data_IF_370337703777
#
_entry.id   IF_370337703777
#
_cell.length_a   1.000
_cell.length_b   1.000
_cell.length_c   1.000
_cell.angle_alpha   90.00
_cell.angle_beta   90.00
_cell.angle_gamma   90.00
#
_symmetry.space_group_name_H-M   'P 1'
#
loop_
_entity.id
_entity.type
_entity.pdbx_description
1 polymer ?
#
# COMPACT_ATOMS: atom_id res chain seq x y z
N UNK A 1 -11.50 5.18 -20.35
CA UNK A 1 -9.69 4.53 -19.81
C UNK A 1 -9.61 4.81 -18.61
N UNK A 2 -9.29 3.74 -17.66
CA UNK A 2 -8.78 4.40 -16.23
C UNK A 2 -7.21 4.47 -16.72
N UNK A 3 -6.72 5.75 -16.25
CA UNK A 3 -5.58 5.65 -16.41
C UNK A 3 -4.36 5.32 -14.92
N UNK A 4 -3.50 5.25 -14.93
CA UNK A 4 -2.57 4.49 -13.62
C UNK A 4 -2.79 6.01 -12.48
N UNK A 5 -2.67 7.17 -12.90
CA UNK A 5 -2.89 8.57 -12.22
C UNK A 5 -3.95 7.74 -11.13
N UNK A 6 -5.33 8.12 -11.92
CA UNK A 6 -6.27 7.43 -11.35
C UNK A 6 -6.34 6.45 -10.37
N UNK A 7 -5.84 5.32 -10.53
CA UNK A 7 -5.22 3.78 -9.94
C UNK A 7 -4.39 4.26 -8.51
N UNK A 8 -3.56 4.99 -8.91
CA UNK A 8 -2.74 5.85 -7.62
C UNK A 8 -3.82 6.76 -6.58
N UNK A 9 -4.60 7.38 -7.53
CA UNK A 9 -5.41 8.20 -6.40
C UNK A 9 -6.32 7.44 -5.60
N UNK A 10 -6.78 6.52 -6.19
CA UNK A 10 -7.61 5.61 -5.39
C UNK A 10 -7.00 4.50 -4.76
N UNK A 11 -6.04 4.11 -4.97
CA UNK A 11 -5.05 3.65 -3.70
C UNK A 11 -4.46 4.41 -2.60
N UNK A 12 -4.73 5.90 -2.66
CA UNK A 12 -4.23 6.56 -1.80
C UNK A 12 -5.18 6.78 -1.02
N UNK A 13 -6.55 7.16 -1.48
CA UNK A 13 -7.81 7.10 -0.61
C UNK A 13 -7.87 6.05 0.19
N UNK A 14 -7.69 4.76 -0.31
CA UNK A 14 -7.95 3.63 0.40
C UNK A 14 -6.76 3.02 1.22
N UNK A 15 -5.73 3.86 1.39
CA UNK A 15 -4.86 4.03 2.76
C UNK A 15 -4.92 5.04 3.59
N UNK A 16 -5.36 6.14 3.33
CA UNK A 16 -6.18 7.01 4.37
C UNK A 16 -7.21 6.77 4.75
N UNK A 17 -8.35 6.14 4.67
CA UNK A 17 -9.32 5.37 5.17
C UNK A 17 -9.21 4.13 6.07
N UNK A 18 -8.06 3.48 5.19
CA UNK A 18 -7.70 2.45 6.30
C UNK A 18 -7.00 3.05 7.94
N UNK A 19 -6.05 4.31 7.05
CA UNK A 19 -5.30 4.73 8.32
C UNK A 19 -6.41 5.27 9.91
N UNK A 20 -7.81 6.24 9.34
CA UNK A 20 -9.07 6.65 9.43
C UNK A 20 -9.65 5.62 10.42
N UNK A 21 -9.54 4.58 9.68
CA UNK A 21 -10.12 2.94 10.20
C UNK A 21 -9.47 2.33 11.71
N UNK A 22 -7.91 2.76 11.61
CA UNK A 22 -7.16 2.09 12.52
C UNK A 22 -7.37 3.16 13.53
N UNK A 23 -7.33 4.32 13.30
CA UNK A 23 -6.94 5.28 14.08
C UNK A 23 -8.53 5.27 15.21
N UNK A 24 -9.92 5.00 14.59
CA UNK A 24 -11.55 4.57 15.25
C UNK A 24 -11.51 3.40 16.04
N UNK A 25 -10.52 2.36 15.45
CA UNK A 25 -11.27 1.05 16.07
C UNK A 25 -10.73 0.96 16.99
N UNK A 26 -11.74 0.76 18.22
CA UNK A 26 -11.62 0.41 19.50
C UNK A 26 -11.71 -1.07 19.98
N UNK A 27 -12.74 -2.15 18.95
CA UNK A 27 -12.68 -3.19 19.42
C UNK A 27 -11.46 -4.22 18.84
N UNK A 28 -11.12 -5.49 20.12
CA UNK A 28 -9.54 -6.12 19.22
C UNK A 28 -9.92 -6.82 17.71
N UNK A 29 -10.75 -6.86 17.25
CA UNK A 29 -11.30 -7.75 15.71
C UNK A 29 -11.49 -6.92 14.95
N UNK A 30 -12.09 -5.46 15.33
CA UNK A 30 -11.75 -4.24 14.55
C UNK A 30 -10.55 -3.27 14.63
N UNK A 31 -9.38 -3.43 15.40
CA UNK A 31 -8.11 -3.44 15.05
C UNK A 31 -7.48 -4.22 14.48
N UNK A 32 -7.38 -5.41 14.29
CA UNK A 32 -6.71 -6.33 13.78
C UNK A 32 -6.90 -6.44 12.08
N UNK A 33 -8.64 -6.18 12.39
CA UNK A 33 -9.27 -5.91 10.11
C UNK A 33 -8.88 -4.70 9.93
N UNK A 34 -8.70 -3.25 10.73
CA UNK A 34 -7.75 -2.38 10.50
C UNK A 34 -6.28 -1.95 9.72
N UNK A 35 -5.88 -3.05 10.71
CA UNK A 35 -4.21 -3.17 10.36
C UNK A 35 -4.34 -4.33 9.31
N UNK A 36 -4.74 -4.78 8.81
CA UNK A 36 -5.09 -5.73 7.51
C UNK A 36 -5.53 -4.83 6.71
N UNK A 37 -6.27 -4.17 6.68
CA UNK A 37 -6.75 -3.25 5.78
C UNK A 37 -5.89 -2.18 5.04
N UNK A 38 -5.01 -1.35 6.42
CA UNK A 38 -3.85 -0.52 6.12
C UNK A 38 -2.79 -1.25 5.49
N UNK A 39 -2.28 -2.70 5.97
CA UNK A 39 -1.38 -3.12 4.85
C UNK A 39 -1.02 -4.05 4.14
N UNK A 40 -2.92 -4.20 3.56
CA UNK A 40 -2.87 -3.92 2.15
C UNK A 40 -3.07 -2.91 1.04
N UNK A 41 -3.45 -1.97 2.00
CA UNK A 41 -3.87 -0.50 1.23
C UNK A 41 -2.43 -0.22 0.89
N UNK A 42 -1.27 -0.12 1.63
CA UNK A 42 0.03 -0.19 1.32
C UNK A 42 0.98 -0.27 0.56
N UNK A 43 0.98 -1.51 0.54
CA UNK A 43 1.55 -2.60 -0.37
C UNK A 43 0.47 -1.95 -2.07
N UNK A 44 -0.71 -1.72 -2.21
CA UNK A 44 -1.16 -1.67 -3.36
C UNK A 44 -0.76 0.24 -4.03
N UNK A 45 -0.64 0.88 -2.66
CA UNK A 45 -0.49 1.81 -3.17
C UNK A 45 1.22 2.03 -3.54
N UNK A 46 2.13 1.47 -2.78
CA UNK A 46 3.75 1.43 -3.62
C UNK A 46 4.03 0.34 -4.72
N UNK A 47 3.34 -1.02 -4.84
CA UNK A 47 3.24 -1.57 -6.17
C UNK A 47 2.66 -0.65 -7.44
N UNK A 48 1.41 0.23 -6.95
CA UNK A 48 1.21 1.56 -8.36
C UNK A 48 2.67 2.36 -8.24
N UNK A 49 3.00 3.09 -7.36
CA UNK A 49 4.45 4.13 -7.23
C UNK A 49 5.15 3.04 -8.28
N UNK A 50 5.64 1.65 -8.10
CA UNK A 50 6.60 1.25 -8.34
C UNK A 50 6.75 1.11 -10.14
N UNK A 51 5.24 0.79 -10.22
CA UNK A 51 4.45 0.76 -11.86
C UNK A 51 4.53 1.96 -12.48
N UNK A 52 4.77 3.01 -12.17
CA UNK A 52 4.51 3.90 -12.71
C UNK A 52 5.91 4.74 -13.24
N UNK A 53 6.80 4.49 -12.26
CA UNK A 53 8.06 4.54 -12.49
C UNK A 53 8.87 4.24 -13.06
N UNK A 54 8.81 2.58 -13.18
CA UNK A 54 9.13 1.51 -14.36
C UNK A 54 8.52 2.23 -16.17
N UNK A 55 7.59 2.51 -15.99
CA UNK A 55 6.62 2.85 -17.28
C UNK A 55 7.79 3.73 -17.48
N UNK A 56 7.60 5.20 -16.73
CA UNK A 56 8.55 6.38 -16.88
C UNK A 56 10.10 6.11 -17.05
N UNK A 57 10.49 5.11 -17.45
CA UNK A 57 12.01 4.65 -17.35
C UNK A 57 12.54 4.62 -16.09
N UNK A 58 12.22 4.93 -14.94
CA UNK A 58 12.96 5.02 -13.81
C UNK A 58 13.55 3.66 -13.21
N UNK A 59 15.08 3.41 -13.33
CA UNK A 59 15.27 2.29 -12.59
C UNK A 59 15.36 2.44 -11.23
N UNK A 60 14.38 2.15 -10.06
CA UNK A 60 14.16 1.68 -8.67
C UNK A 60 15.06 0.92 -7.84
N UNK A 61 15.90 1.61 -6.89
CA UNK A 61 16.78 0.86 -6.47
C UNK A 61 16.15 -0.44 -5.57
N UNK A 62 16.11 -1.57 -6.04
CA UNK A 62 15.36 -2.65 -5.20
C UNK A 62 15.82 -2.31 -3.89
N UNK A 63 15.19 -2.21 -2.83
CA UNK A 63 15.48 -1.85 -1.79
C UNK A 63 15.91 -3.71 -1.00
N UNK A 64 17.11 -3.71 -0.87
CA UNK A 64 17.66 -5.13 -0.47
C UNK A 64 17.33 -5.31 0.93
N UNK A 65 16.48 -5.91 1.55
CA UNK A 65 16.06 -5.68 2.86
C UNK A 65 14.79 -6.94 3.41
N UNK A 66 14.38 -7.71 2.57
CA UNK A 66 12.88 -8.67 2.68
C UNK A 66 13.25 -10.12 1.67
N UNK A 67 13.50 -10.95 3.04
CA UNK A 67 13.86 -12.44 2.43
C UNK A 67 15.60 -12.61 2.08
N UNK A 68 16.55 -12.61 3.72
CA UNK A 68 16.68 -13.30 4.52
C UNK A 68 15.80 -14.10 5.64
N UNK A 69 15.27 -14.69 5.42
CA UNK A 69 14.79 -15.90 6.85
C UNK A 69 15.25 -17.15 6.53
N UNK A 70 16.87 -17.10 6.89
CA UNK A 70 17.27 -18.42 6.93
C UNK A 70 16.19 -19.60 8.11
N UNK A 71 15.67 -20.82 7.90
CA UNK A 71 15.55 -22.08 8.83
C UNK A 71 16.22 -22.81 7.87
#
# INVERSE_FOLDING_TARGET
MITDEQLLEGAYQELVEARCLFTQAQEPDMVDYAVFRLKAAEQRYDYLIRRIKLRDGYKCPVKKGELDGNN
#
